data_IF_746335698670
#
_entry.id   IF_746335698670
#
_cell.length_a   1.000
_cell.length_b   1.000
_cell.length_c   1.000
_cell.angle_alpha   90.00
_cell.angle_beta   90.00
_cell.angle_gamma   90.00
#
_symmetry.space_group_name_H-M   'P 1'
#
loop_
_entity.id
_entity.type
_entity.pdbx_description
1 polymer ?
#
# COMPACT_ATOMS: atom_id res chain seq x y z
N UNK A 1 7.29 -24.07 -26.47
CA UNK A 1 5.47 -23.20 -26.64
C UNK A 1 5.93 -21.92 -27.28
N UNK A 2 5.51 -21.89 -28.35
CA UNK A 2 5.51 -20.36 -28.87
C UNK A 2 5.19 -19.30 -28.66
N UNK A 3 5.72 -18.32 -28.55
CA UNK A 3 4.91 -17.02 -27.81
C UNK A 3 3.90 -16.39 -28.33
N UNK A 4 2.79 -16.25 -28.35
CA UNK A 4 1.74 -15.99 -28.55
C UNK A 4 1.93 -14.61 -29.84
N UNK A 5 3.01 -13.83 -29.30
CA UNK A 5 3.33 -12.76 -30.23
C UNK A 5 4.35 -12.95 -31.14
N UNK A 6 5.26 -14.07 -31.25
CA UNK A 6 6.00 -14.63 -32.57
C UNK A 6 4.76 -15.19 -33.28
N UNK A 7 3.82 -15.49 -32.97
CA UNK A 7 2.58 -16.14 -33.66
C UNK A 7 2.02 -15.18 -34.59
N UNK A 8 1.76 -13.99 -33.65
CA UNK A 8 1.21 -12.52 -34.47
C UNK A 8 2.11 -12.26 -35.43
N UNK A 9 3.20 -11.96 -35.48
CA UNK A 9 4.18 -11.46 -36.13
C UNK A 9 4.37 -12.28 -37.25
N UNK A 10 4.60 -13.40 -37.32
CA UNK A 10 4.47 -14.45 -38.69
C UNK A 10 2.77 -14.40 -39.24
N UNK A 11 2.19 -14.72 -38.32
CA UNK A 11 0.60 -14.37 -39.19
C UNK A 11 0.69 -12.92 -40.15
N UNK A 12 1.40 -11.65 -39.32
CA UNK A 12 0.79 -10.30 -39.77
C UNK A 12 2.21 -10.93 -41.41
N UNK A 13 3.43 -11.31 -41.49
CA UNK A 13 4.07 -11.37 -42.20
C UNK A 13 3.68 -12.47 -43.75
N UNK A 14 2.95 -13.86 -43.09
CA UNK A 14 1.99 -14.46 -43.69
C UNK A 14 0.76 -13.65 -44.88
N UNK A 15 0.28 -13.27 -43.93
CA UNK A 15 -0.89 -12.09 -44.77
C UNK A 15 -0.02 -10.82 -45.25
N UNK A 16 0.68 -9.95 -45.28
CA UNK A 16 1.41 -9.15 -46.04
C UNK A 16 1.86 -9.85 -47.35
N UNK A 17 2.33 -11.29 -47.53
CA UNK A 17 3.09 -11.86 -48.48
C UNK A 17 1.25 -12.32 -49.08
N UNK A 18 0.60 -12.95 -48.25
CA UNK A 18 -0.85 -13.24 -49.02
C UNK A 18 -1.95 -12.48 -49.88
N UNK A 19 -1.61 -11.53 -49.37
CA UNK A 19 -2.49 -10.11 -50.07
C UNK A 19 -1.73 -9.59 -51.25
N UNK A 20 -0.12 -9.64 -51.07
CA UNK A 20 0.39 -9.50 -52.31
C UNK A 20 -0.01 -10.40 -53.18
N UNK A 21 0.70 -11.70 -53.14
CA UNK A 21 0.45 -12.96 -54.17
C UNK A 21 -0.96 -12.85 -54.90
N UNK A 22 -2.02 -12.37 -54.09
CA UNK A 22 -3.43 -12.08 -54.19
C UNK A 22 -3.91 -10.83 -55.48
N UNK A 23 -2.93 -10.35 -55.47
CA UNK A 23 -2.92 -9.30 -56.29
C UNK A 23 -2.62 -9.04 -57.32
N UNK A 24 -1.64 -10.67 -58.36
CA UNK A 24 -1.39 -11.04 -59.16
C UNK A 24 -2.30 -11.57 -60.04
N UNK A 25 -3.47 -12.30 -60.21
CA UNK A 25 -4.47 -12.78 -60.30
C UNK A 25 -5.36 -12.02 -60.59
N UNK A 26 -5.37 -10.97 -59.74
CA UNK A 26 -6.50 -9.69 -59.59
C UNK A 26 -6.01 -8.94 -60.84
N UNK A 27 -4.55 -8.60 -61.27
CA UNK A 27 -4.11 -7.46 -61.97
C UNK A 27 -4.32 -8.32 -63.62
N UNK A 28 -4.02 -9.69 -63.99
CA UNK A 28 -4.11 -10.59 -64.97
C UNK A 28 -5.85 -10.72 -65.28
N UNK A 29 -7.12 -10.25 -64.49
CA UNK A 29 -8.27 -10.17 -64.60
C UNK A 29 -8.77 -8.56 -65.18
N UNK A 30 -8.27 -7.92 -65.40
CA UNK A 30 -8.23 -6.71 -65.75
C UNK A 30 -8.08 -6.68 -67.36
N UNK A 31 -9.09 -5.36 -67.95
CA UNK A 31 -8.75 -5.47 -69.56
C UNK A 31 -7.54 -4.67 -70.10
N UNK A 32 -6.89 -5.09 -71.09
CA UNK A 32 -5.33 -4.95 -71.32
C UNK A 32 -5.02 -4.27 -71.87
N UNK A 33 -5.43 -2.73 -71.11
CA UNK A 33 -5.02 -1.20 -71.77
C UNK A 33 -4.87 -0.66 -70.81
N UNK A 34 -4.89 -0.82 -69.53
CA UNK A 34 -4.95 -0.37 -68.05
C UNK A 34 -2.85 0.26 -67.70
N UNK A 35 -2.16 -0.49 -68.17
CA UNK A 35 -0.46 -0.40 -67.47
C UNK A 35 0.10 -0.70 -68.96
N UNK A 36 0.45 0.32 -70.01
CA UNK A 36 1.75 0.55 -70.84
C UNK A 36 2.73 0.11 -70.42
N UNK A 37 3.49 0.69 -69.28
CA UNK A 37 4.74 0.24 -68.89
C UNK A 37 5.11 -0.86 -68.02
N UNK A 38 5.65 -2.26 -68.28
CA UNK A 38 5.24 -3.24 -67.31
C UNK A 38 6.76 -3.09 -66.59
N UNK A 39 7.49 -2.44 -66.23
CA UNK A 39 8.44 -2.18 -65.22
C UNK A 39 8.43 -1.32 -64.28
N UNK A 40 7.43 -0.10 -64.79
CA UNK A 40 7.25 0.77 -63.47
C UNK A 40 6.49 0.41 -62.66
N UNK A 41 5.40 -0.25 -63.46
CA UNK A 41 3.83 -0.96 -62.33
C UNK A 41 4.45 -2.09 -61.58
N UNK A 42 5.89 -2.94 -62.13
CA UNK A 42 6.05 -4.19 -61.33
C UNK A 42 7.30 -3.46 -60.04
N UNK A 43 7.71 -2.27 -60.30
CA UNK A 43 8.93 -1.68 -59.41
C UNK A 43 7.91 -0.78 -58.38
N UNK A 44 6.92 -0.70 -58.93
CA UNK A 44 5.85 -0.17 -57.91
C UNK A 44 5.00 -0.94 -56.53
N UNK A 45 5.26 -1.79 -57.09
CA UNK A 45 4.53 -3.32 -56.25
C UNK A 45 5.36 -4.12 -55.18
N UNK A 46 6.73 -3.59 -55.98
CA UNK A 46 7.74 -4.01 -55.02
C UNK A 46 7.76 -3.39 -53.99
N UNK A 47 7.88 -2.02 -54.08
CA UNK A 47 7.89 -0.99 -53.39
C UNK A 47 7.01 -0.87 -52.03
N UNK A 48 5.71 -1.25 -52.47
CA UNK A 48 4.73 -1.19 -51.72
C UNK A 48 5.10 -2.20 -50.87
N UNK A 49 5.78 -3.19 -51.24
CA UNK A 49 6.02 -4.54 -50.38
C UNK A 49 7.14 -4.61 -49.49
N UNK A 50 7.71 -3.99 -49.96
CA UNK A 50 9.49 -3.30 -49.22
C UNK A 50 8.64 -2.62 -47.96
N UNK A 51 7.75 -1.67 -48.39
CA UNK A 51 7.41 -0.60 -47.19
C UNK A 51 6.38 -1.07 -46.41
N UNK A 52 4.97 -2.05 -46.78
CA UNK A 52 4.45 -2.72 -45.63
C UNK A 52 5.58 -3.79 -45.15
N UNK A 53 5.94 -4.33 -45.88
CA UNK A 53 7.23 -5.44 -44.69
C UNK A 53 8.15 -4.57 -43.72
N UNK A 54 8.18 -3.47 -43.94
CA UNK A 54 9.20 -2.64 -43.20
C UNK A 54 8.11 -2.19 -42.20
N UNK A 55 6.89 -1.81 -42.31
CA UNK A 55 6.12 -1.08 -41.82
C UNK A 55 5.73 -2.65 -40.67
N UNK A 56 5.37 -3.53 -41.18
CA UNK A 56 5.69 -4.78 -40.33
C UNK A 56 6.23 -4.95 -39.42
N UNK A 57 7.84 -5.24 -39.94
CA UNK A 57 8.99 -4.77 -38.73
C UNK A 57 8.84 -3.85 -37.83
N UNK A 58 8.19 -2.49 -37.84
CA UNK A 58 8.03 -1.61 -36.98
C UNK A 58 6.80 -1.99 -35.88
N UNK A 59 6.11 -2.57 -36.68
CA UNK A 59 4.63 -3.10 -35.60
C UNK A 59 5.61 -4.06 -34.79
N UNK A 60 6.01 -5.18 -34.97
CA UNK A 60 6.67 -6.18 -34.02
C UNK A 60 7.63 -5.86 -33.25
N UNK A 61 8.58 -5.18 -33.35
CA UNK A 61 9.39 -4.03 -33.10
C UNK A 61 8.33 -3.41 -31.84
N UNK A 62 8.10 -2.38 -31.50
CA UNK A 62 6.61 -1.81 -30.87
C UNK A 62 5.78 -2.86 -29.53
N UNK A 63 5.40 -3.88 -30.59
CA UNK A 63 4.86 -5.50 -29.74
C UNK A 63 6.06 -5.76 -28.43
N UNK A 64 6.96 -5.62 -29.27
CA UNK A 64 8.49 -6.26 -28.16
C UNK A 64 8.32 -5.23 -27.31
N UNK A 65 8.66 -4.17 -27.31
CA UNK A 65 9.08 -3.28 -26.48
C UNK A 65 8.01 -3.20 -25.68
N UNK A 66 6.44 -3.16 -25.90
CA UNK A 66 5.72 -2.88 -24.43
C UNK A 66 5.39 -4.22 -23.67
N UNK A 67 6.19 -5.38 -24.63
CA UNK A 67 6.60 -6.85 -23.19
C UNK A 67 7.19 -6.24 -22.44
N UNK A 68 8.60 -5.94 -23.11
CA UNK A 68 9.79 -6.05 -22.76
C UNK A 68 9.69 -4.71 -21.11
N UNK A 69 9.39 -3.57 -21.92
CA UNK A 69 8.39 -2.61 -20.33
C UNK A 69 7.55 -3.34 -19.39
N UNK A 70 6.80 -4.08 -19.77
CA UNK A 70 5.79 -4.54 -19.15
C UNK A 70 6.56 -6.01 -17.83
N UNK A 71 7.71 -6.52 -18.93
CA UNK A 71 8.48 -7.31 -17.68
C UNK A 71 9.69 -6.93 -16.64
N UNK A 72 10.40 -5.17 -17.69
CA UNK A 72 10.82 -4.59 -16.80
C UNK A 72 10.48 -3.84 -15.52
N UNK A 73 8.87 -3.24 -15.40
CA UNK A 73 7.98 -2.99 -14.58
C UNK A 73 7.56 -4.00 -13.57
N UNK A 74 7.24 -5.37 -14.31
CA UNK A 74 7.12 -6.40 -12.86
C UNK A 74 8.59 -6.86 -12.09
N UNK A 75 9.65 -6.63 -12.76
CA UNK A 75 10.52 -7.25 -11.87
C UNK A 75 11.02 -5.96 -10.99
N UNK A 76 11.04 -4.80 -11.40
CA UNK A 76 10.97 -3.85 -10.67
C UNK A 76 10.06 -3.77 -9.19
N UNK A 77 8.81 -4.09 -9.63
CA UNK A 77 7.52 -4.17 -8.00
C UNK A 77 8.08 -5.58 -7.96
N UNK A 78 8.70 -6.42 -7.61
CA UNK A 78 8.95 -7.87 -7.41
C UNK A 78 10.15 -7.20 -6.72
N UNK A 79 11.60 -6.74 -7.42
CA UNK A 79 12.81 -6.12 -6.09
C UNK A 79 11.87 -4.85 -5.03
N UNK A 80 11.06 -4.50 -5.39
CA UNK A 80 10.78 -2.96 -4.83
C UNK A 80 9.47 -4.16 -3.34
N UNK A 81 8.73 -4.90 -3.70
CA UNK A 81 8.50 -5.65 -2.95
C UNK A 81 9.08 -6.38 -1.94
N UNK A 82 10.22 -6.92 -2.14
CA UNK A 82 11.34 -7.37 -1.17
C UNK A 82 11.93 -6.80 -0.64
N UNK A 83 12.88 -5.45 -1.53
CA UNK A 83 13.19 -4.34 -0.16
C UNK A 83 12.33 -4.05 0.53
N UNK A 84 11.27 -3.37 0.64
CA UNK A 84 10.24 -3.22 1.43
C UNK A 84 9.79 -4.35 2.73
N UNK A 85 9.70 -5.59 1.87
CA UNK A 85 9.90 -6.52 3.41
C UNK A 85 10.98 -7.22 4.11
N UNK A 86 12.13 -6.70 3.56
CA UNK A 86 13.42 -6.90 4.04
C UNK A 86 13.44 -5.09 5.02
N UNK A 87 12.99 -4.13 4.56
CA UNK A 87 13.21 -3.16 5.86
C UNK A 87 12.34 -3.17 6.76
N UNK A 88 10.75 -4.09 6.38
CA UNK A 88 9.72 -4.34 7.65
C UNK A 88 10.27 -5.07 8.59
N UNK A 89 11.01 -6.19 7.86
CA UNK A 89 11.41 -7.34 8.55
C UNK A 89 12.74 -6.59 9.51
N UNK A 90 13.45 -5.60 9.14
CA UNK A 90 14.75 -5.15 10.10
C UNK A 90 14.58 -4.57 11.37
N UNK A 91 15.57 -4.65 12.24
CA UNK A 91 15.47 -4.48 13.76
C UNK A 91 14.58 -2.65 13.97
N UNK A 92 15.30 -2.20 13.04
CA UNK A 92 15.34 -0.65 13.17
C UNK A 92 13.58 -0.34 13.03
N UNK A 93 13.23 -1.47 12.03
CA UNK A 93 11.70 -1.17 11.96
C UNK A 93 10.58 -1.24 12.87
N UNK A 94 11.10 -2.95 13.55
CA UNK A 94 10.69 -3.32 14.61
C UNK A 94 10.71 -2.57 16.22
N UNK A 95 11.59 -1.81 16.23
CA UNK A 95 11.44 -0.78 17.41
C UNK A 95 10.78 0.26 16.93
N UNK A 96 10.76 0.62 15.99
CA UNK A 96 9.81 1.51 15.51
C UNK A 96 8.31 1.24 15.36
N UNK A 97 7.89 -0.04 14.99
CA UNK A 97 6.77 -0.75 15.21
C UNK A 97 6.41 -0.67 16.78
N UNK A 98 7.19 -1.34 17.60
CA UNK A 98 6.96 -1.33 19.07
C UNK A 98 6.94 -0.44 20.32
N UNK A 99 7.66 0.75 19.48
CA UNK A 99 7.09 2.01 20.19
C UNK A 99 5.68 2.54 19.72
N UNK A 100 6.05 2.84 18.58
CA UNK A 100 4.42 3.16 18.15
C UNK A 100 3.16 2.80 18.90
N UNK A 101 3.47 1.18 19.04
CA UNK A 101 2.23 0.11 18.97
C UNK A 101 2.36 0.62 20.73
N UNK A 102 3.50 0.35 21.30
CA UNK A 102 3.31 0.51 23.07
C UNK A 102 2.38 2.20 22.98
N UNK A 103 2.45 3.47 22.62
CA UNK A 103 1.72 4.25 22.62
C UNK A 103 0.59 4.23 22.26
N UNK A 104 0.06 3.59 21.27
CA UNK A 104 -1.82 3.59 20.73
C UNK A 104 -2.26 2.30 21.82
N UNK A 105 -1.77 1.33 22.78
CA UNK A 105 -2.36 0.29 23.27
C UNK A 105 -2.19 1.55 24.95
N UNK A 106 -1.42 2.37 25.18
CA UNK A 106 -1.49 3.41 26.00
C UNK A 106 -3.13 4.08 26.28
N UNK A 107 -2.95 4.31 24.81
CA UNK A 107 -4.20 5.20 24.29
C UNK A 107 -5.33 3.94 24.42
N UNK A 108 -5.55 2.97 24.29
CA UNK A 108 -6.45 1.93 24.27
C UNK A 108 -6.84 2.05 25.53
N UNK A 109 -6.17 1.97 27.01
CA UNK A 109 -6.74 2.09 28.23
C UNK A 109 -6.85 2.60 28.67
N UNK A 110 -6.40 4.43 28.57
CA UNK A 110 -6.65 5.23 28.96
C UNK A 110 -6.62 6.57 28.23
N UNK A 111 -8.48 7.02 28.48
CA UNK A 111 -8.92 8.12 27.82
C UNK A 111 -7.90 9.21 27.45
N UNK A 112 -7.66 9.62 28.81
CA UNK A 112 -6.76 10.95 28.61
C UNK A 112 -6.23 11.17 28.17
N UNK A 113 -5.64 9.99 28.07
CA UNK A 113 -4.04 9.44 27.24
C UNK A 113 -4.23 10.06 25.72
N UNK A 114 -5.51 8.72 25.25
CA UNK A 114 -6.00 8.51 23.64
C UNK A 114 -6.47 10.17 23.25
N UNK A 115 -6.93 11.29 23.90
CA UNK A 115 -6.96 12.71 23.72
C UNK A 115 -5.77 13.33 23.54
N UNK A 116 -5.20 13.24 24.66
CA UNK A 116 -3.84 13.71 24.68
C UNK A 116 -2.80 13.41 23.12
N UNK A 117 -2.33 12.28 22.70
CA UNK A 117 -1.83 11.80 21.61
C UNK A 117 -2.96 12.38 20.34
N UNK A 118 -3.66 12.33 20.43
CA UNK A 118 -4.89 12.93 19.29
C UNK A 118 -4.59 14.62 19.10
N UNK A 119 -4.50 15.53 20.56
CA UNK A 119 -4.49 16.52 19.87
C UNK A 119 -3.00 17.25 19.63
N UNK A 120 -1.86 16.31 20.00
CA UNK A 120 -0.20 16.20 19.46
C UNK A 120 -0.39 16.21 18.25
N UNK A 121 -0.79 15.73 17.37
CA UNK A 121 -1.36 15.91 15.89
C UNK A 121 -1.47 17.16 15.14
N UNK A 122 -1.82 17.90 16.33
CA UNK A 122 -1.67 19.36 15.89
C UNK A 122 -0.61 20.08 16.69
N UNK A 123 -0.16 21.60 15.55
CA UNK A 123 0.22 22.34 16.35
C UNK A 123 -0.28 23.53 17.60
N UNK A 124 -1.53 23.41 17.35
CA UNK A 124 -1.90 24.39 18.67
C UNK A 124 -3.00 23.65 19.21
N UNK A 125 -3.20 24.17 20.27
CA UNK A 125 -4.04 23.34 21.50
C UNK A 125 -3.90 21.92 22.32
N UNK A 126 -3.00 21.51 22.14
CA UNK A 126 -2.44 20.84 22.66
C UNK A 126 -2.53 20.23 23.93
N UNK A 127 -3.19 19.03 24.32
CA UNK A 127 -3.29 18.75 26.24
C UNK A 127 -2.17 18.17 26.50
N UNK A 128 -2.23 18.73 28.01
CA UNK A 128 -0.68 18.36 29.01
C UNK A 128 -0.76 16.19 28.99
N UNK A 129 0.76 15.98 29.33
CA UNK A 129 0.59 14.60 29.31
C UNK A 129 -0.36 14.50 30.42
N UNK A 130 -1.01 13.23 30.84
CA UNK A 130 -1.55 12.80 31.53
C UNK A 130 -1.30 11.59 32.55
N UNK A 131 -0.89 12.26 33.81
CA UNK A 131 0.08 11.43 34.86
C UNK A 131 -0.84 10.03 35.49
N UNK A 132 -1.99 9.97 34.74
CA UNK A 132 -3.48 8.41 35.05
C UNK A 132 -2.65 7.43 33.94
N UNK A 133 -1.78 7.98 33.30
CA UNK A 133 -1.21 6.28 31.97
C UNK A 133 -0.20 6.27 32.44
N UNK A 134 0.66 6.95 33.46
CA UNK A 134 2.04 6.28 34.57
C UNK A 134 1.92 4.75 34.75
N UNK A 135 1.03 4.35 35.24
CA UNK A 135 1.30 2.82 36.21
C UNK A 135 1.25 1.50 34.41
N UNK A 136 0.22 2.20 33.31
CA UNK A 136 -0.10 2.05 31.78
C UNK A 136 1.43 1.74 31.32
N UNK A 137 1.84 2.77 31.35
CA UNK A 137 3.00 3.00 31.04
C UNK A 137 4.22 1.75 31.10
N UNK A 138 4.26 1.90 32.24
CA UNK A 138 5.20 0.88 33.29
C UNK A 138 4.93 -0.73 32.92
N UNK A 139 3.70 -0.75 32.77
CA UNK A 139 3.12 -2.49 32.51
C UNK A 139 3.52 -2.67 31.61
N UNK A 140 3.11 -2.16 29.81
CA UNK A 140 3.52 -1.98 28.92
C UNK A 140 5.08 -2.34 28.29
N UNK A 141 5.57 -1.71 29.34
CA UNK A 141 7.21 -1.66 28.87
C UNK A 141 7.93 -1.96 30.08
N UNK A 142 8.37 -3.24 30.58
CA UNK A 142 9.42 -3.73 31.78
C UNK A 142 10.51 -2.72 31.87
N UNK A 143 10.98 -2.18 30.68
CA UNK A 143 12.18 -0.92 30.63
C UNK A 143 11.90 0.29 31.46
N UNK A 144 10.58 0.70 31.75
CA UNK A 144 10.15 1.64 32.51
C UNK A 144 9.76 1.14 33.57
N UNK A 145 9.66 0.17 34.17
CA UNK A 145 9.28 -0.14 36.00
C UNK A 145 9.83 0.78 36.84
N UNK A 146 11.34 0.91 36.70
CA UNK A 146 12.01 1.49 37.89
C UNK A 146 11.90 3.28 37.61
N UNK A 147 11.64 3.39 36.32
CA UNK A 147 11.88 5.01 36.22
C UNK A 147 10.85 5.62 36.73
N UNK A 148 11.51 6.96 37.33
CA UNK A 148 11.11 8.08 37.59
C UNK A 148 9.85 8.72 36.58
N UNK A 149 8.47 9.79 37.19
CA UNK A 149 7.97 10.15 36.57
C UNK A 149 7.87 10.59 35.40
N UNK A 150 9.14 11.31 35.40
CA UNK A 150 9.60 12.54 34.34
C UNK A 150 10.42 11.60 33.52
N UNK A 151 11.25 10.97 33.66
CA UNK A 151 11.61 9.72 32.81
C UNK A 151 10.62 9.13 32.30
N UNK A 152 9.87 9.30 32.67
CA UNK A 152 8.56 7.82 31.67
C UNK A 152 7.95 8.80 30.91
N UNK A 153 7.60 10.48 31.17
CA UNK A 153 7.10 11.20 30.18
C UNK A 153 8.08 11.47 29.04
N UNK A 154 9.84 11.18 29.20
CA UNK A 154 10.48 11.29 28.24
C UNK A 154 10.57 10.11 27.52
N UNK A 155 10.27 8.93 27.99
CA UNK A 155 10.35 7.35 27.45
C UNK A 155 9.50 7.42 26.54
N UNK A 156 8.29 7.63 26.65
CA UNK A 156 6.84 8.16 25.78
C UNK A 156 7.01 8.99 25.24
N UNK A 157 7.37 9.82 24.78
CA UNK A 157 7.74 11.13 24.36
C UNK A 157 8.82 10.35 23.00
N UNK A 158 9.66 9.63 23.33
CA UNK A 158 10.29 8.53 22.49
C UNK A 158 9.45 7.68 21.90
N UNK A 159 8.51 7.20 22.58
CA UNK A 159 7.45 6.16 21.65
C UNK A 159 6.57 6.69 20.56
N UNK A 160 6.05 7.79 20.73
CA UNK A 160 5.28 9.02 19.96
C UNK A 160 6.18 9.46 19.20
N UNK A 161 7.10 9.31 18.71
CA UNK A 161 7.61 9.78 17.62
C UNK A 161 8.15 8.90 16.77
N UNK A 162 8.06 7.33 17.38
CA UNK A 162 7.86 6.37 16.35
C UNK A 162 6.29 6.13 15.95
N UNK A 163 5.16 6.49 16.95
CA UNK A 163 4.21 6.59 16.02
C UNK A 163 4.31 8.07 15.09
N UNK A 164 4.58 8.90 15.54
CA UNK A 164 4.60 9.76 14.22
C UNK A 164 5.11 9.23 12.90
N UNK A 165 6.51 8.64 12.91
CA UNK A 165 6.93 7.73 11.98
C UNK A 165 6.16 6.76 11.03
N UNK A 166 5.09 6.14 11.98
CA UNK A 166 4.67 5.44 11.32
C UNK A 166 2.87 5.96 10.47
N UNK A 167 3.03 6.63 11.04
CA UNK A 167 1.94 7.66 10.61
C UNK A 167 2.33 8.42 9.20
N UNK A 168 3.21 8.77 9.58
CA UNK A 168 4.12 9.19 8.11
C UNK A 168 4.38 8.21 7.24
N UNK A 169 4.53 6.91 7.32
CA UNK A 169 4.69 5.92 6.08
C UNK A 169 3.54 5.69 6.03
N UNK A 170 2.08 5.53 6.31
CA UNK A 170 0.87 4.98 6.49
C UNK A 170 0.76 6.29 5.02
N UNK A 171 0.63 7.07 5.14
CA UNK A 171 0.24 8.71 4.77
C UNK A 171 0.77 8.77 3.54
N UNK A 172 2.31 8.01 3.39
CA UNK A 172 2.96 8.13 1.83
C UNK A 172 2.65 6.44 0.97
N UNK A 173 2.03 5.90 1.89
CA UNK A 173 1.65 4.75 1.39
C UNK A 173 0.26 4.58 0.79
N UNK A 174 -0.65 5.57 1.29
CA UNK A 174 -2.10 5.72 0.74
C UNK A 174 -1.82 6.81 -0.44
N UNK A 175 -0.71 7.70 -0.65
CA UNK A 175 -0.90 8.41 -1.60
C UNK A 175 0.02 7.64 -2.91
N UNK A 176 -0.05 6.97 -3.33
CA UNK A 176 1.10 5.98 -3.90
C UNK A 176 0.09 5.39 -4.97
N UNK A 177 -0.84 5.75 -6.23
CA UNK A 177 -1.66 5.01 -6.77
C UNK A 177 -1.20 3.62 -7.37
N UNK A 178 0.56 4.13 -7.58
CA UNK A 178 1.14 2.94 -8.46
C UNK A 178 1.98 1.94 -7.34
N UNK A 179 2.04 2.01 -6.00
CA UNK A 179 2.78 1.21 -4.91
C UNK A 179 1.29 0.06 -4.37
N UNK A 180 -0.03 0.31 -4.81
CA UNK A 180 -1.43 -0.05 -4.36
C UNK A 180 -1.33 -1.70 -4.36
N UNK A 181 -0.58 -2.52 -5.42
CA UNK A 181 -0.26 -3.47 -5.69
C UNK A 181 0.87 -3.84 -4.08
N UNK A 182 2.04 -3.20 -4.98
CA UNK A 182 2.75 -3.59 -3.86
C UNK A 182 2.65 -3.88 -2.13
N UNK A 183 1.75 -2.66 -1.42
CA UNK A 183 1.16 -2.41 -0.48
C UNK A 183 0.52 -3.57 -0.10
N UNK A 184 -0.90 -4.03 -1.08
CA UNK A 184 -1.19 -5.87 -0.72
C UNK A 184 -0.45 -6.38 -0.32
N UNK A 185 0.76 -6.78 -1.27
CA UNK A 185 1.60 -7.85 -0.83
C UNK A 185 2.35 -7.90 0.24
N UNK A 186 2.58 -7.08 0.95
CA UNK A 186 3.45 -6.81 1.97
C UNK A 186 3.00 -6.77 3.68
N UNK A 187 1.53 -6.70 3.26
CA UNK A 187 0.44 -6.83 4.17
C UNK A 187 1.17 -6.51 5.98
N UNK A 188 1.14 -5.52 5.81
CA UNK A 188 1.99 -4.52 6.63
C UNK A 188 0.58 -4.88 8.10
N UNK A 189 0.71 -6.12 8.60
CA UNK A 189 -0.88 -6.13 9.69
C UNK A 189 -1.58 -5.14 9.86
N UNK A 190 -1.86 -4.88 8.67
CA UNK A 190 -2.98 -3.34 8.70
C UNK A 190 -3.90 -3.75 9.65
N UNK A 191 -4.52 -4.86 9.87
CA UNK A 191 -5.83 -5.23 10.39
C UNK A 191 -5.45 -4.82 12.45
N UNK A 192 -3.94 -5.06 12.84
CA UNK A 192 -3.28 -4.91 14.16
C UNK A 192 -3.69 -3.55 14.29
N UNK A 193 -3.36 -2.36 13.47
CA UNK A 193 -2.88 -0.90 13.60
C UNK A 193 -4.90 -0.62 13.28
N UNK A 194 -4.95 -1.11 12.56
CA UNK A 194 -6.25 -0.06 12.10
C UNK A 194 -7.32 0.48 13.16
N UNK A 195 -8.13 -0.56 14.06
CA UNK A 195 -8.61 -0.26 15.17
C UNK A 195 -7.99 0.58 16.14
N UNK A 196 -6.97 0.70 16.23
CA UNK A 196 -6.04 1.96 17.60
C UNK A 196 -5.75 3.05 16.45
N UNK A 197 -5.59 3.06 15.57
CA UNK A 197 -5.45 4.26 14.60
C UNK A 197 -6.61 4.75 14.44
N UNK A 198 -8.19 4.60 13.67
CA UNK A 198 -9.28 4.79 13.78
C UNK A 198 -9.71 4.85 15.03
N UNK A 199 -9.38 4.98 16.67
CA UNK A 199 -9.62 5.45 17.71
C UNK A 199 -9.14 6.64 17.95
N UNK A 200 -7.45 6.68 17.46
CA UNK A 200 -6.94 8.30 17.47
C UNK A 200 -7.73 9.51 16.27
N UNK A 201 -8.05 8.85 15.31
CA UNK A 201 -8.65 9.16 13.94
C UNK A 201 -10.15 9.58 14.54
N UNK A 202 -10.74 9.28 15.38
CA UNK A 202 -11.99 9.93 15.95
C UNK A 202 -11.42 11.22 16.93
N UNK A 203 -11.09 10.51 17.88
CA UNK A 203 -10.61 11.98 18.89
C UNK A 203 -9.71 12.97 18.22
N UNK A 204 -9.41 13.02 17.18
CA UNK A 204 -8.72 14.00 16.39
C UNK A 204 -9.71 14.62 15.41
N UNK A 205 -10.80 14.19 15.03
CA UNK A 205 -11.51 14.88 14.55
C UNK A 205 -12.84 15.61 15.42
N UNK A 206 -13.03 14.78 16.44
CA UNK A 206 -13.50 15.49 18.14
C UNK A 206 -12.73 17.09 18.77
N UNK A 207 -11.76 16.44 18.49
CA UNK A 207 -10.79 18.15 18.95
C UNK A 207 -10.92 18.85 18.18
N UNK A 208 -10.69 18.65 16.73
CA UNK A 208 -10.55 19.61 15.62
C UNK A 208 -11.74 20.47 16.02
N UNK A 209 -13.31 19.51 16.02
CA UNK A 209 -14.20 20.52 16.45
C UNK A 209 -14.67 21.08 17.14
N UNK A 210 -14.16 20.70 18.42
CA UNK A 210 -14.21 21.53 19.21
C UNK A 210 -12.81 22.63 19.47
N UNK A 211 -11.78 22.83 18.93
CA UNK A 211 -11.13 24.00 18.91
C UNK A 211 -10.82 25.23 17.54
N UNK A 212 -11.60 26.12 17.67
CA UNK A 212 -11.81 27.07 16.36
C UNK A 212 -10.08 27.42 16.07
N UNK A 213 -9.00 27.22 17.03
CA UNK A 213 -7.55 27.63 16.69
C UNK A 213 -6.73 26.74 16.02
N UNK A 214 -7.16 25.35 16.12
CA UNK A 214 -7.07 24.27 14.93
C UNK A 214 -7.63 24.45 13.75
N UNK A 215 -8.58 24.96 13.45
CA UNK A 215 -9.90 25.17 12.42
C UNK A 215 -8.49 26.03 11.82
N UNK A 216 -8.42 27.39 12.41
CA UNK A 216 -7.44 28.42 11.74
C UNK A 216 -6.20 28.06 11.38
N UNK A 217 -5.36 27.73 12.24
CA UNK A 217 -3.67 27.36 11.99
C UNK A 217 -3.61 26.38 11.39
N UNK A 218 -4.54 25.20 11.78
CA UNK A 218 -3.41 23.92 11.01
C UNK A 218 -4.37 23.14 9.96
N UNK A 219 -3.85 22.43 9.17
CA UNK A 219 -4.37 22.60 8.06
C UNK A 219 -3.30 21.12 7.50
N UNK A 220 -2.96 20.72 8.59
CA UNK A 220 -2.68 19.24 8.50
C UNK A 220 -3.97 18.20 8.01
N UNK A 221 -3.56 17.05 7.20
CA UNK A 221 -4.11 15.75 6.69
C UNK A 221 -4.67 15.37 7.63
N UNK A 222 -5.74 15.08 7.83
CA UNK A 222 -6.54 14.21 9.07
C UNK A 222 -5.98 12.53 8.39
N UNK A 223 -5.76 11.48 10.02
CA UNK A 223 -5.80 10.65 9.63
C UNK A 223 -6.52 9.87 8.69
N UNK A 224 -8.06 10.08 9.41
CA UNK A 224 -8.96 9.30 8.61
C UNK A 224 -9.14 9.27 7.34
N UNK A 225 -8.55 10.35 6.66
CA UNK A 225 -8.51 10.50 5.27
C UNK A 225 -7.27 9.34 4.64
N UNK A 226 -6.22 9.33 5.50
CA UNK A 226 -4.92 7.78 4.95
C UNK A 226 -6.27 6.71 5.64
N UNK A 227 -6.49 6.27 6.27
CA UNK A 227 -7.30 5.40 6.82
C UNK A 227 -8.51 4.94 5.87
N UNK A 228 -8.80 5.80 5.75
CA UNK A 228 -10.12 5.31 4.27
C UNK A 228 -9.13 5.03 3.00
N UNK A 229 -8.14 5.36 2.67
CA UNK A 229 -7.33 4.87 1.51
C UNK A 229 -6.72 3.64 1.76
N UNK A 230 -6.21 2.80 3.25
CA UNK A 230 -5.43 1.58 3.39
C UNK A 230 -6.88 0.61 3.25
N UNK A 231 -8.14 1.22 3.80
CA UNK A 231 -9.43 0.58 4.06
C UNK A 231 -9.65 -0.14 3.00
N UNK A 232 -10.27 1.16 1.73
CA UNK A 232 -9.64 0.48 0.24
C UNK A 232 -8.79 -0.42 -0.35
N UNK A 233 -7.80 0.07 -0.35
CA UNK A 233 -5.95 -1.36 -0.67
C UNK A 233 -6.02 -2.48 0.04
N UNK A 234 -6.47 -2.71 1.41
CA UNK A 234 -6.62 -3.97 1.78
C UNK A 234 -8.03 -4.50 1.86
N UNK A 235 -8.71 -3.65 1.18
CA UNK A 235 -10.28 -4.69 1.12
C UNK A 235 -11.00 -4.29 2.32
N UNK A 236 -11.10 -3.33 3.11
CA UNK A 236 -12.02 -2.93 4.32
C UNK A 236 -12.99 -1.98 3.27
N UNK A 237 -14.59 -2.58 4.61
CA UNK A 237 -15.39 -1.27 3.77
C UNK A 237 -14.95 0.37 5.01
N UNK A 238 -15.08 1.04 4.01
CA UNK A 238 -14.11 2.34 4.68
C UNK A 238 -15.50 2.91 5.26
N UNK A 239 -14.62 3.70 7.02
CA UNK A 239 -15.41 4.00 8.09
C UNK A 239 -15.84 5.34 7.57
N UNK A 240 -16.50 6.06 7.79
CA UNK A 240 -16.91 7.28 6.96
C UNK A 240 -17.28 8.32 8.12
N UNK A 241 -18.20 7.75 8.80
CA UNK A 241 -19.01 8.71 9.73
C UNK A 241 -18.77 8.17 11.23
N UNK A 242 -18.54 9.49 12.27
CA UNK A 242 -18.31 9.06 14.02
C UNK A 242 -18.71 8.09 14.02
N UNK A 243 -19.16 7.93 14.14
CA UNK A 243 -20.63 7.06 14.57
C UNK A 243 -20.60 5.99 14.55
N UNK A 244 -20.26 5.07 12.96
CA UNK A 244 -19.46 4.16 12.50
C UNK A 244 -18.26 3.44 13.09
N UNK A 245 -17.63 4.42 12.98
CA UNK A 245 -16.01 4.34 14.09
C UNK A 245 -16.23 4.05 15.12
N UNK A 246 -17.30 4.80 16.15
CA UNK A 246 -17.36 4.93 17.04
C UNK A 246 -18.03 3.23 17.59
N UNK A 247 -18.91 2.89 16.81
CA UNK A 247 -19.42 1.47 16.92
C UNK A 247 -18.26 0.45 16.44
N UNK A 248 -17.25 0.68 15.66
CA UNK A 248 -16.58 0.10 15.53
C UNK A 248 -15.48 -0.27 16.37
N UNK A 249 -15.10 0.74 16.63
CA UNK A 249 -14.13 0.42 18.09
C UNK A 249 -14.74 0.31 19.74
N UNK A 250 -15.95 0.31 19.94
CA UNK A 250 -16.33 -0.28 21.10
C UNK A 250 -16.84 -1.60 21.03
N UNK A 251 -16.83 -2.19 19.80
CA UNK A 251 -17.18 -3.23 19.43
C UNK A 251 -16.15 -4.31 19.17
N UNK A 252 -15.00 -3.81 18.55
CA UNK A 252 -13.65 -4.56 17.95
C UNK A 252 -12.95 -5.51 19.25
N UNK A 253 -13.39 -6.73 19.17
CA UNK A 253 -12.72 -7.77 19.54
C UNK A 253 -11.08 -7.20 20.66
N UNK A 254 -9.96 -6.57 19.86
CA UNK A 254 -8.79 -6.51 20.27
C UNK A 254 -9.22 -5.08 21.20
N UNK A 255 -10.00 -4.13 20.79
CA UNK A 255 -10.01 -2.96 21.77
C UNK A 255 -10.49 -3.20 23.16
N UNK A 256 -11.58 -4.11 22.49
CA UNK A 256 -12.28 -4.78 24.00
C UNK A 256 -10.99 -5.38 24.83
N UNK A 257 -10.25 -6.51 24.37
CA UNK A 257 -9.08 -7.58 25.29
C UNK A 257 -8.18 -6.31 26.42
N UNK A 258 -7.68 -5.03 25.23
CA UNK A 258 -6.64 -4.55 25.66
C UNK A 258 -7.52 -3.65 26.48
N UNK A 259 -8.96 -3.21 26.76
CA UNK A 259 -9.62 -1.68 27.68
C UNK A 259 -9.98 -3.01 29.26
N UNK A 260 -9.74 -4.19 29.03
CA UNK A 260 -9.83 -4.93 30.24
C UNK A 260 -8.85 -4.77 31.24
N UNK A 261 -9.20 -4.14 32.48
CA UNK A 261 -7.96 -4.28 33.70
C UNK A 261 -7.16 -5.83 33.79
N UNK A 262 -5.64 -5.98 34.26
CA UNK A 262 -4.86 -6.93 34.33
C UNK A 262 -5.96 -8.27 35.39
N UNK A 263 -7.22 -7.36 36.48
CA UNK A 263 -7.34 -8.14 37.78
C UNK A 263 -8.91 -8.96 36.95
N UNK A 264 -8.80 -8.76 35.45
CA UNK A 264 -9.94 -9.72 35.11
C UNK A 264 -9.25 -10.45 34.43
N UNK A 265 -8.29 -10.53 34.45
CA UNK A 265 -7.16 -11.47 33.49
C UNK A 265 -6.54 -12.51 34.11
N UNK A 266 -7.31 -13.02 35.69
CA UNK A 266 -7.25 -14.67 36.26
C UNK A 266 -8.06 -15.37 35.39
N UNK A 267 -7.21 -16.05 34.61
CA UNK A 267 -7.37 -17.56 33.74
C UNK A 267 -7.42 -16.61 32.60
N UNK A 268 -5.79 -16.53 31.58
CA UNK A 268 -5.71 -17.27 30.75
C UNK A 268 -4.15 -17.01 30.08
N UNK A 269 -2.96 -17.19 30.90
CA UNK A 269 -1.84 -17.06 30.56
C UNK A 269 -1.22 -17.66 28.97
N UNK A 270 -2.06 -17.01 27.81
CA UNK A 270 -1.77 -17.40 26.55
C UNK A 270 -0.27 -16.56 26.38
N UNK A 271 0.96 -17.47 26.59
CA UNK A 271 1.96 -17.01 26.12
C UNK A 271 1.73 -16.69 24.49
N UNK A 272 2.42 -15.17 24.31
CA UNK A 272 2.77 -14.61 23.14
C UNK A 272 3.29 -16.33 22.49
N UNK A 273 2.58 -16.45 20.58
CA UNK A 273 3.00 -17.83 20.10
C UNK A 273 4.47 -17.66 20.11
N UNK A 274 5.60 -18.54 20.94
CA UNK A 274 6.46 -19.17 20.44
C UNK A 274 6.48 -19.82 19.66
N UNK A 275 7.10 -20.33 18.35
CA UNK A 275 7.57 -20.78 16.93
C UNK A 275 7.11 -22.35 17.67
N UNK A 276 6.30 -23.03 17.64
CA UNK A 276 5.87 -24.34 17.41
C UNK A 276 6.43 -24.33 15.80
N UNK A 277 7.54 -24.94 15.40
CA UNK A 277 7.84 -25.52 14.08
C UNK A 277 8.02 -26.74 14.42
N UNK A 278 6.29 -27.11 14.05
CA UNK A 278 6.46 -28.60 14.03
C UNK A 278 7.53 -29.05 12.92
N UNK A 279 8.65 -29.84 13.02
CA UNK A 279 8.77 -30.45 11.58
C UNK A 279 8.10 -31.09 10.90
N UNK A 280 7.63 -30.82 9.84
CA UNK A 280 7.21 -31.30 8.65
C UNK A 280 8.10 -32.34 8.34
N UNK A 281 7.19 -33.50 7.82
CA UNK A 281 7.98 -34.69 7.47
C UNK A 281 7.95 -34.27 5.73
N UNK A 282 9.19 -34.56 5.11
CA UNK A 282 9.79 -34.48 3.78
C UNK A 282 9.16 -35.32 3.10
N UNK A 283 8.08 -34.73 1.95
CA UNK A 283 8.42 -35.86 0.84
C UNK A 283 9.28 -36.11 0.04
#
# INVERSE_FOLDING_TARGET
>A
MFSKNRLIGLAVMVFIISVWAMAWPVSKALPGGAFSEPVGSVYNGLNVLFTALAFGGVIITLLFQAEEAKHARREEIERSIFDLFQTFTSQEFQDVKNGAFRALLAGVQNEEYAHFLASRLYAVDQLPFPATVIPILRVLDESKANLDDAQIEQADRADRLMLDNVLNFFALLAQRKSSSMVIKHCDFAYDWWRPTLWLVALLQQEHFKKSEAIQVYCRTRKIAETLIVLDEIYGHPPLTSPLEIRHYIDTHPKILMFRRKPEQQGLSSHQLPVNDLEPYPLP
#
